data_IF_497298185320
#
_entry.id   IF_497298185320
#
_cell.length_a   1.000
_cell.length_b   1.000
_cell.length_c   1.000
_cell.angle_alpha   90.00
_cell.angle_beta   90.00
_cell.angle_gamma   90.00
#
_symmetry.space_group_name_H-M   'P 1'
#
loop_
_entity.id
_entity.type
_entity.pdbx_description
1 polymer ?
#
# COMPACT_ATOMS: atom_id res chain seq x y z
N UNK A 1 16.42 -18.99 1.55
CA UNK A 1 15.27 -17.84 2.28
C UNK A 1 14.87 -16.87 1.14
N UNK A 2 13.61 -16.66 2.13
CA UNK A 2 12.31 -16.07 1.42
C UNK A 2 13.01 -14.70 2.09
N UNK A 3 12.91 -13.62 0.78
CA UNK A 3 12.77 -12.19 1.67
C UNK A 3 11.29 -11.93 2.29
N UNK A 4 11.47 -11.43 3.62
CA UNK A 4 10.59 -10.72 4.54
C UNK A 4 9.99 -9.30 3.61
N UNK A 5 8.97 -9.39 2.96
CA UNK A 5 8.89 -7.99 2.49
C UNK A 5 7.06 -7.45 2.91
N UNK A 6 7.26 -6.60 3.89
CA UNK A 6 6.18 -5.50 4.04
C UNK A 6 5.05 -5.52 3.05
N UNK A 7 3.84 -5.90 3.05
CA UNK A 7 2.79 -5.31 1.91
C UNK A 7 2.15 -4.31 2.49
N UNK A 8 2.24 -3.47 1.49
CA UNK A 8 1.49 -2.09 1.72
C UNK A 8 0.42 -2.03 0.53
N UNK A 9 -1.15 -1.37 1.04
CA UNK A 9 -2.08 -0.98 -0.12
C UNK A 9 -2.58 0.33 0.37
N UNK A 10 -2.36 0.98 -0.81
CA UNK A 10 -3.08 2.77 -0.76
C UNK A 10 -3.64 2.75 -1.78
N UNK A 11 -5.04 3.38 -0.89
CA UNK A 11 -5.89 4.32 -1.92
C UNK A 11 -6.14 5.68 -2.01
N UNK A 12 -6.21 5.55 -3.29
CA UNK A 12 -5.86 7.24 -3.24
C UNK A 12 -6.77 8.33 -4.13
N UNK A 13 -7.31 9.61 -3.15
CA UNK A 13 -8.12 10.49 -3.19
C UNK A 13 -7.76 11.39 -3.84
N UNK A 14 -8.18 12.66 -3.96
CA UNK A 14 -7.64 13.87 -4.09
C UNK A 14 -7.20 14.46 -2.93
N UNK A 15 -7.87 14.39 -1.66
CA UNK A 15 -7.26 15.26 -0.85
C UNK A 15 -6.88 13.91 0.66
N UNK A 16 -7.01 12.66 0.27
CA UNK A 16 -6.79 11.93 1.61
C UNK A 16 -6.01 10.47 0.48
N UNK A 17 -5.10 9.97 1.18
CA UNK A 17 -4.85 8.71 1.02
C UNK A 17 -5.18 7.81 2.46
N UNK A 18 -6.03 6.25 1.80
CA UNK A 18 -5.86 5.17 3.16
C UNK A 18 -5.19 4.49 2.98
N UNK A 19 -3.98 3.64 3.75
CA UNK A 19 -3.10 2.79 3.83
C UNK A 19 -3.54 1.46 4.42
N UNK A 20 -3.27 0.76 4.15
CA UNK A 20 -2.89 -1.14 4.80
C UNK A 20 -2.08 -1.56 4.66
N UNK A 21 -0.96 -1.78 6.09
CA UNK A 21 -0.05 -2.48 6.05
C UNK A 21 -0.62 -4.28 6.13
N UNK A 22 0.53 -5.45 5.46
CA UNK A 22 -0.20 -6.65 5.97
C UNK A 22 1.34 -7.01 6.24
N UNK A 23 1.79 -7.92 6.93
CA UNK A 23 2.70 -9.06 6.82
C UNK A 23 2.94 -9.84 5.50
N UNK A 24 4.52 -10.69 5.44
CA UNK A 24 4.50 -11.69 4.26
C UNK A 24 2.96 -12.33 4.55
N UNK A 25 2.41 -12.88 5.63
CA UNK A 25 1.25 -14.06 5.17
C UNK A 25 0.09 -13.31 4.90
N UNK A 26 -0.13 -12.00 4.86
CA UNK A 26 -1.19 -11.69 4.84
C UNK A 26 -2.20 -11.48 5.55
N UNK A 27 -1.14 -11.38 6.56
CA UNK A 27 -1.92 -10.79 7.84
C UNK A 27 -2.23 -9.16 8.22
N UNK A 28 -3.31 -8.67 8.56
CA UNK A 28 -3.43 -7.03 8.94
C UNK A 28 -2.30 -6.50 9.98
N UNK A 29 -1.23 -5.98 10.01
CA UNK A 29 -0.48 -5.26 10.74
C UNK A 29 -1.24 -3.65 11.50
N UNK A 30 -2.06 -3.26 10.44
CA UNK A 30 -2.55 -1.99 10.34
C UNK A 30 -4.02 -2.10 8.79
N UNK A 31 -4.81 -1.97 9.64
CA UNK A 31 -5.98 -2.32 8.89
C UNK A 31 -6.45 -1.47 7.83
N UNK A 32 -6.05 0.24 8.63
CA UNK A 32 -5.90 1.39 7.77
C UNK A 32 -6.05 2.25 8.81
N UNK A 33 -5.67 3.10 7.91
CA UNK A 33 -4.94 4.61 8.45
C UNK A 33 -5.35 5.89 7.36
N UNK A 34 -5.91 7.05 8.07
CA UNK A 34 -6.03 8.09 6.88
C UNK A 34 -4.81 9.05 6.87
N UNK A 35 -4.19 9.64 5.54
CA UNK A 35 -3.23 10.48 5.62
C UNK A 35 -3.91 11.54 4.63
N UNK A 36 -2.80 12.76 4.38
CA UNK A 36 -3.10 13.82 3.69
C UNK A 36 -3.06 13.39 2.47
N UNK A 37 -3.23 13.56 1.32
CA UNK A 37 -2.37 13.32 -0.26
C UNK A 37 -2.04 14.82 -0.19
N UNK A 38 -0.86 15.19 0.24
CA UNK A 38 0.31 16.18 0.11
C UNK A 38 1.24 15.69 0.68
N UNK A 39 2.67 16.81 0.81
CA UNK A 39 3.48 16.31 1.40
C UNK A 39 3.91 15.87 2.89
N UNK A 40 3.41 16.67 3.64
CA UNK A 40 2.98 16.00 4.76
C UNK A 40 2.64 14.46 5.52
N UNK A 41 1.43 14.63 4.69
CA UNK A 41 0.66 13.29 4.41
C UNK A 41 2.23 11.54 4.01
N UNK A 42 2.53 12.36 2.93
CA UNK A 42 3.71 11.61 2.35
C UNK A 42 4.39 11.24 3.77
N UNK A 43 4.76 12.56 4.30
CA UNK A 43 6.27 12.00 5.03
C UNK A 43 5.57 10.94 6.50
N UNK A 44 4.23 11.51 6.91
CA UNK A 44 3.47 10.44 8.21
C UNK A 44 3.94 9.10 7.50
N UNK A 45 3.34 9.18 6.16
CA UNK A 45 3.11 7.63 5.50
C UNK A 45 5.03 6.81 5.40
N UNK A 46 5.46 7.68 5.80
CA UNK A 46 7.01 7.22 5.33
C UNK A 46 7.49 7.10 6.41
N UNK A 47 6.96 7.67 7.71
CA UNK A 47 7.41 7.07 8.65
C UNK A 47 7.20 5.78 9.37
N UNK A 48 5.82 5.85 9.39
CA UNK A 48 4.84 4.66 9.69
C UNK A 48 6.01 3.68 8.89
N UNK A 49 6.01 3.71 7.90
CA UNK A 49 6.88 2.49 6.59
C UNK A 49 7.88 2.14 6.92
N UNK A 50 9.05 2.97 7.31
CA UNK A 50 10.17 2.75 7.78
C UNK A 50 10.11 2.45 9.44
N UNK A 51 9.41 2.89 10.14
CA UNK A 51 9.62 2.19 11.82
C UNK A 51 8.68 0.63 11.85
N UNK A 52 8.01 0.12 11.20
CA UNK A 52 7.32 -1.10 10.67
C UNK A 52 8.45 -1.74 10.37
N UNK A 53 9.04 -1.38 9.17
CA UNK A 53 9.95 -2.53 8.46
C UNK A 53 11.12 -2.85 9.49
N UNK A 54 11.45 -1.35 10.16
CA UNK A 54 12.45 -1.99 11.44
C UNK A 54 11.96 -2.86 12.41
N UNK A 55 10.79 -2.35 12.94
CA UNK A 55 10.41 -2.73 14.21
C UNK A 55 10.37 -4.51 14.10
N UNK A 56 10.12 -4.85 12.70
CA UNK A 56 9.45 -6.20 12.30
C UNK A 56 11.35 -7.22 11.87
N UNK A 57 11.62 -5.80 11.46
CA UNK A 57 13.02 -6.40 10.82
C UNK A 57 12.98 -7.41 9.61
N UNK A 58 12.02 -6.46 8.65
CA UNK A 58 11.81 -6.77 7.07
C UNK A 58 12.48 -6.30 6.45
N UNK A 59 13.09 -6.74 5.66
CA UNK A 59 14.16 -6.22 4.48
C UNK A 59 13.28 -6.02 2.71
N UNK A 60 12.36 -6.09 2.45
CA UNK A 60 11.94 -5.61 1.41
C UNK A 60 10.15 -5.07 1.24
N UNK A 61 10.05 -3.85 0.69
CA UNK A 61 8.62 -3.59 0.89
C UNK A 61 8.07 -3.82 -1.09
N UNK A 62 6.57 -3.93 -0.43
CA UNK A 62 6.11 -4.07 -1.49
C UNK A 62 4.53 -2.95 -1.25
N UNK A 63 4.86 -2.04 -2.42
CA UNK A 63 3.33 -1.10 -2.48
C UNK A 63 2.86 -1.08 -3.67
N UNK A 64 1.22 -1.09 -3.57
CA UNK A 64 0.22 -0.95 -4.34
C UNK A 64 -1.00 0.25 -4.26
N UNK A 65 -0.76 0.16 -5.37
CA UNK A 65 -1.87 1.27 -5.43
C UNK A 65 -2.76 1.21 -6.95
N UNK A 66 -4.06 1.45 -6.74
CA UNK A 66 -5.16 1.92 -7.95
C UNK A 66 -5.09 3.11 -8.44
N UNK A 67 -4.91 2.31 -10.05
CA UNK A 67 -4.24 4.00 -10.87
C UNK A 67 -5.32 4.53 -11.02
N UNK A 68 -6.46 5.24 -10.37
CA UNK A 68 -7.48 6.25 -10.56
C UNK A 68 -7.03 7.23 -10.39
N UNK A 69 -7.21 8.07 -11.72
CA UNK A 69 -6.97 9.33 -12.10
C UNK A 69 -5.40 9.81 -11.91
N UNK A 70 -5.03 11.28 -11.08
CA UNK A 70 -3.76 11.08 -11.32
C UNK A 70 -3.06 10.92 -9.42
N UNK A 71 -4.30 11.09 -8.87
CA UNK A 71 -3.84 11.62 -7.74
C UNK A 71 -2.46 10.43 -6.70
N UNK A 72 -2.58 8.98 -7.44
CA UNK A 72 -1.52 8.16 -6.79
C UNK A 72 -0.19 8.56 -7.49
N UNK A 73 0.53 10.04 -8.32
CA UNK A 73 1.26 10.09 -8.43
C UNK A 73 2.60 10.92 -7.86
N UNK A 74 1.82 11.70 -7.21
CA UNK A 74 3.00 12.59 -6.68
C UNK A 74 3.05 11.67 -5.35
N UNK A 75 2.63 10.48 -4.76
CA UNK A 75 3.22 10.31 -3.45
C UNK A 75 3.98 9.05 -4.34
N UNK A 76 3.80 7.79 -5.27
CA UNK A 76 4.53 6.95 -5.91
C UNK A 76 6.12 7.30 -6.95
N UNK A 77 6.19 9.12 -6.82
CA UNK A 77 7.25 9.69 -7.31
C UNK A 77 8.07 9.93 -6.17
N UNK A 78 7.41 10.41 -4.86
CA UNK A 78 8.28 10.45 -3.66
C UNK A 78 8.70 8.86 -2.88
N UNK A 79 7.89 8.11 -3.15
CA UNK A 79 8.01 6.55 -2.46
C UNK A 79 8.99 5.90 -3.56
N UNK A 80 9.35 6.49 -4.96
CA UNK A 80 10.31 5.71 -5.50
C UNK A 80 11.71 6.43 -5.55
N UNK A 81 11.65 7.37 -5.24
CA UNK A 81 13.01 8.15 -5.37
C UNK A 81 13.57 8.62 -3.47
N UNK A 82 12.85 8.24 -2.60
CA UNK A 82 12.81 8.27 -1.27
C UNK A 82 14.17 7.73 -0.71
N UNK A 83 15.53 8.30 -0.40
CA UNK A 83 16.70 7.35 -0.12
C UNK A 83 16.54 7.21 1.08
N UNK A 84 15.81 6.73 1.93
CA UNK A 84 15.40 6.00 3.09
C UNK A 84 14.90 4.87 3.18
N UNK A 85 13.84 4.82 2.14
CA UNK A 85 12.97 3.42 1.72
C UNK A 85 14.23 2.93 0.73
N UNK A 86 15.01 3.41 0.24
CA UNK A 86 16.42 3.01 -0.97
C UNK A 86 16.44 1.31 -0.43
N UNK A 87 17.29 1.38 0.57
CA UNK A 87 17.25 0.34 1.38
C UNK A 87 17.11 -1.10 1.58
N UNK A 88 15.09 -0.88 1.59
CA UNK A 88 14.38 -2.01 1.41
C UNK A 88 14.08 -2.65 0.27
N UNK A 89 14.77 -2.25 -0.90
CA UNK A 89 14.62 -2.87 -2.19
C UNK A 89 12.39 -2.24 -2.38
N UNK A 90 12.18 -1.36 -2.43
CA UNK A 90 10.72 -0.89 -2.68
C UNK A 90 10.43 -1.30 -4.15
N UNK A 91 9.67 -2.01 -4.03
CA UNK A 91 8.47 -2.36 -5.35
C UNK A 91 7.85 -1.73 -5.40
N UNK A 92 6.93 -0.50 -6.65
CA UNK A 92 5.58 -0.37 -6.77
C UNK A 92 5.10 -0.70 -8.02
N UNK A 93 3.36 -1.07 -7.42
CA UNK A 93 2.76 -1.89 -8.49
C UNK A 93 1.48 -0.97 -8.28
N UNK A 94 1.21 -0.44 -9.56
CA UNK A 94 -0.12 0.17 -9.99
C UNK A 94 -1.14 -0.84 -10.85
N UNK A 95 -2.27 -0.89 -9.48
CA UNK A 95 -3.36 -1.71 -10.07
C UNK A 95 -4.29 -1.29 -11.02
N UNK A 96 -4.43 -2.02 -12.12
CA UNK A 96 -5.66 -1.32 -12.90
C UNK A 96 -7.13 -1.29 -12.25
N UNK A 97 -7.57 -0.32 -12.00
CA UNK A 97 -8.95 -0.39 -11.05
C UNK A 97 -10.13 -1.98 -11.41
N UNK A 98 -10.39 -2.28 -12.66
CA UNK A 98 -10.99 -2.97 -13.29
C UNK A 98 -10.83 -4.47 -12.82
N UNK A 99 -9.43 -4.15 -12.13
CA UNK A 99 -9.07 -5.92 -11.60
C UNK A 99 -9.28 -5.67 -10.01
N UNK A 100 -8.77 -4.63 -9.71
CA UNK A 100 -8.94 -4.26 -8.39
C UNK A 100 -10.63 -4.49 -8.29
N UNK A 101 -11.76 -4.19 -8.46
CA UNK A 101 -13.03 -4.36 -8.44
C UNK A 101 -13.50 -5.21 -8.61
N UNK A 102 -12.74 -6.07 -9.33
CA UNK A 102 -13.32 -7.81 -10.06
C UNK A 102 -12.75 -8.75 -8.68
N UNK A 103 -11.54 -8.19 -8.22
CA UNK A 103 -10.65 -9.44 -6.96
C UNK A 103 -12.01 -8.81 -6.02
N UNK A 104 -12.29 -8.08 -5.54
CA UNK A 104 -13.55 -7.86 -4.54
C UNK A 104 -14.42 -8.22 -4.50
N UNK A 105 -14.95 -8.74 -5.64
CA UNK A 105 -16.00 -9.30 -5.99
C UNK A 105 -15.95 -11.08 -5.65
N UNK A 106 -14.45 -11.09 -6.34
CA UNK A 106 -13.84 -12.60 -5.70
C UNK A 106 -14.40 -13.25 -4.56
N UNK A 107 -14.23 -12.16 -3.42
CA UNK A 107 -14.06 -12.61 -2.13
C UNK A 107 -15.90 -12.64 -1.21
N UNK A 108 -16.81 -11.82 -2.64
CA UNK A 108 -18.02 -12.31 -2.00
C UNK A 108 -18.58 -11.09 -0.99
N UNK A 109 -17.73 -9.97 -0.66
CA UNK A 109 -17.86 -9.19 -0.17
C UNK A 109 -19.29 -8.32 -0.26
N UNK A 110 -20.01 -8.04 0.26
CA UNK A 110 -21.17 -6.63 0.02
C UNK A 110 -20.42 -5.59 0.54
N UNK A 111 -19.83 -5.51 1.64
CA UNK A 111 -19.53 -4.06 2.22
C UNK A 111 -18.44 -3.53 0.90
N UNK A 112 -18.74 -2.09 0.41
CA UNK A 112 -18.26 -1.31 -0.77
C UNK A 112 -17.56 -0.28 0.46
N UNK A 113 -17.25 -0.40 1.53
CA UNK A 113 -16.42 0.49 2.41
C UNK A 113 -15.01 0.94 1.75
N UNK A 114 -14.62 2.81 1.40
CA UNK A 114 -13.47 2.51 1.17
C UNK A 114 -12.39 2.09 2.48
N UNK A 115 -12.37 2.18 3.67
CA UNK A 115 -11.80 1.37 4.54
C UNK A 115 -11.36 0.22 4.08
N UNK A 116 -11.94 -0.66 3.66
CA UNK A 116 -11.36 -2.15 2.94
C UNK A 116 -10.55 -1.79 1.92
N UNK A 117 -10.44 -0.66 0.73
CA UNK A 117 -9.95 -0.46 -0.13
C UNK A 117 -8.37 -1.06 -0.12
N UNK A 118 -7.84 -0.41 0.58
CA UNK A 118 -6.05 -0.47 0.30
C UNK A 118 -5.93 -2.10 1.08
N UNK A 119 -6.66 -2.72 2.13
CA UNK A 119 -6.49 -4.12 2.40
C UNK A 119 -6.79 -4.70 1.08
N UNK A 120 -7.81 -4.41 0.17
CA UNK A 120 -7.69 -5.69 -1.73
C UNK A 120 -6.40 -5.20 -2.42
N UNK A 121 -6.29 -4.02 -2.11
CA UNK A 121 -5.25 -3.62 -2.93
C UNK A 121 -3.93 -4.46 -2.45
N UNK A 122 -3.30 -4.34 -1.36
CA UNK A 122 -2.28 -5.07 -0.88
C UNK A 122 -2.47 -6.48 -0.85
N UNK A 123 -3.54 -7.26 -0.67
CA UNK A 123 -3.94 -8.76 -0.72
C UNK A 123 -3.79 -8.99 -2.16
N UNK A 124 -4.30 -7.87 -3.06
CA UNK A 124 -4.06 -8.53 -4.51
C UNK A 124 -2.71 -8.69 -4.76
N UNK A 125 -2.16 -7.36 -4.65
CA UNK A 125 -0.13 -7.78 -5.07
C UNK A 125 0.33 -9.11 -4.15
N UNK A 126 0.05 -8.97 -3.51
CA UNK A 126 0.81 -10.47 -2.28
C UNK A 126 0.33 -11.17 -2.87
N UNK A 127 -0.59 -12.01 -3.71
CA UNK A 127 -1.10 -12.69 -4.53
C UNK A 127 -0.85 -13.36 -5.94
N UNK A 128 -0.75 -11.99 -6.60
CA UNK A 128 -0.38 -11.89 -7.98
C UNK A 128 1.27 -11.85 -8.16
N UNK A 129 1.98 -11.70 -6.62
CA UNK A 129 3.56 -11.76 -6.93
C UNK A 129 4.09 -12.33 -5.46
#
# INVERSE_FOLDING_TARGET
MTEARLQTGIDFGASWVDVCLLNPAGEPLLAHQRFLNALPGYEAVKQLLVETLTARAYTGLDISGEATGMYWLPFFLHLASDPDLAAYDPQLYLLNPRWVAWFKKCFAQDDKSDLKDPYYIAERTREAF
#
